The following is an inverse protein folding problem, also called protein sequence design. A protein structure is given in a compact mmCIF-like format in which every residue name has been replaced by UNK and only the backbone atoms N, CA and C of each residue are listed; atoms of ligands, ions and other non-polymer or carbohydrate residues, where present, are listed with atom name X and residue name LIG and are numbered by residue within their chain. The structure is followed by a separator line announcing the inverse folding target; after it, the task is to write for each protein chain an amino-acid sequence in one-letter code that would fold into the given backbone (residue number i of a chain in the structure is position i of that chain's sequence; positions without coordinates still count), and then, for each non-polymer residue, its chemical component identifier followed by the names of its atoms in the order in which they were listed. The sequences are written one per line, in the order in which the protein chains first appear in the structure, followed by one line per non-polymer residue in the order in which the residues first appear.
data_IF_647349912491
#
_entry.id   IF_647349912491
#
_cell.length_a   1.000
_cell.length_b   1.000
_cell.length_c   1.000
_cell.angle_alpha   90.00
_cell.angle_beta   90.00
_cell.angle_gamma   90.00
#
_symmetry.space_group_name_H-M   'P 1'
#
loop_
_entity.id
_entity.type
_entity.pdbx_description
1 polymer ?
#
# COMPACT_ATOMS: atom_id res chain seq x y z
N UNK A 1 -9.08 1.38 -12.51
CA UNK A 1 -9.20 2.26 -11.94
C UNK A 1 -8.67 4.07 -12.29
N UNK A 2 -8.43 4.04 -13.53
CA UNK A 2 -7.82 5.55 -13.69
C UNK A 2 -8.18 5.58 -15.39
N UNK A 3 -9.51 5.77 -15.51
CA UNK A 3 -9.69 5.58 -16.80
C UNK A 3 -10.56 6.71 -16.46
N UNK A 4 -10.81 7.42 -15.49
CA UNK A 4 -11.32 8.85 -15.21
C UNK A 4 -11.09 9.86 -14.34
N UNK A 5 -11.05 10.69 -13.90
CA UNK A 5 -10.26 12.25 -13.47
C UNK A 5 -10.20 11.67 -11.91
N UNK A 6 -10.29 10.73 -11.33
CA UNK A 6 -10.56 10.56 -10.06
C UNK A 6 -9.70 10.38 -9.14
N UNK A 7 -8.11 10.83 -9.59
CA UNK A 7 -6.98 10.94 -9.54
C UNK A 7 -6.92 12.38 -8.66
N UNK A 8 -8.00 13.35 -9.55
CA UNK A 8 -7.99 14.63 -8.91
C UNK A 8 -8.09 14.49 -6.69
N UNK A 9 -9.37 13.72 -6.70
CA UNK A 9 -9.54 13.54 -5.22
C UNK A 9 -8.47 13.31 -4.48
N UNK A 10 -8.18 12.26 -4.86
CA UNK A 10 -7.04 11.41 -4.15
C UNK A 10 -5.80 10.61 -4.83
N UNK A 11 -4.92 11.82 -4.38
CA UNK A 11 -3.44 11.49 -5.18
C UNK A 11 -2.88 10.13 -4.55
N UNK A 12 -2.81 9.63 -3.27
CA UNK A 12 -2.34 8.92 -2.74
C UNK A 12 -3.43 8.36 -1.88
N UNK A 13 -2.77 6.76 -1.14
CA UNK A 13 -3.22 5.86 -0.99
C UNK A 13 -2.81 6.51 0.60
N UNK A 14 -3.72 6.52 1.64
CA UNK A 14 -3.42 6.26 3.15
C UNK A 14 -3.74 5.29 4.25
N UNK A 15 -2.96 5.11 5.28
CA UNK A 15 -3.50 4.19 6.43
C UNK A 15 -4.14 4.76 7.27
N UNK A 16 -5.55 4.77 7.08
CA UNK A 16 -6.46 5.03 8.23
C UNK A 16 -6.79 4.44 9.50
N UNK A 17 -5.93 4.68 10.22
CA UNK A 17 -5.79 4.49 12.18
C UNK A 17 -6.33 5.42 12.95
N UNK A 18 -6.52 4.24 14.04
CA UNK A 18 -7.25 5.02 15.37
C UNK A 18 -6.16 5.69 15.94
N UNK A 19 -7.01 7.01 16.25
CA UNK A 19 -6.12 7.96 17.14
C UNK A 19 -5.76 6.78 18.71
N UNK A 20 -6.41 6.47 19.32
CA UNK A 20 -5.33 5.25 20.45
C UNK A 20 -4.58 4.73 19.87
N UNK A 21 -4.36 3.55 18.85
CA UNK A 21 -3.25 2.94 18.28
C UNK A 21 -2.41 3.60 17.63
N UNK A 22 -2.34 5.18 17.26
CA UNK A 22 -1.37 5.86 16.75
C UNK A 22 -0.13 6.46 17.67
N UNK A 23 -1.46 6.98 19.15
CA UNK A 23 -0.53 7.59 20.14
C UNK A 23 0.22 6.50 20.91
N UNK A 24 -0.25 5.07 20.70
CA UNK A 24 0.44 4.20 21.41
C UNK A 24 1.60 3.82 20.77
N UNK A 25 1.64 4.17 19.46
CA UNK A 25 2.80 3.97 18.61
C UNK A 25 3.85 5.48 18.19
N UNK A 26 3.29 6.30 18.75
CA UNK A 26 4.37 7.64 18.63
C UNK A 26 3.83 8.53 17.14
N UNK A 27 2.57 8.11 16.38
CA UNK A 27 2.53 8.65 15.16
C UNK A 27 1.55 9.21 15.09
N UNK A 28 1.57 10.63 14.01
CA UNK A 28 1.24 11.79 13.74
C UNK A 28 0.60 11.44 12.58
N UNK A 29 -0.64 12.46 11.73
CA UNK A 29 -1.15 12.33 10.72
C UNK A 29 -0.22 12.71 9.52
N UNK A 30 0.00 11.95 8.87
CA UNK A 30 1.15 12.26 7.43
C UNK A 30 2.22 11.35 7.57
N UNK A 31 2.35 11.16 8.79
CA UNK A 31 3.80 10.60 9.16
C UNK A 31 4.18 8.65 7.91
N UNK A 32 4.76 8.80 7.68
CA UNK A 32 5.48 7.97 6.99
C UNK A 32 5.36 6.37 8.42
N UNK A 33 4.47 5.44 8.01
CA UNK A 33 4.26 4.25 8.20
C UNK A 33 4.80 2.98 7.54
N UNK A 34 5.00 1.78 7.82
CA UNK A 34 5.35 0.59 7.50
C UNK A 34 4.25 -0.30 8.25
N UNK A 35 3.50 -0.89 6.90
CA UNK A 35 3.14 -2.16 7.51
C UNK A 35 3.26 -3.37 6.94
N UNK A 36 3.96 -4.83 8.51
CA UNK A 36 4.60 -5.67 8.35
C UNK A 36 3.61 -6.34 8.23
N UNK A 37 3.37 -7.60 7.38
CA UNK A 37 2.45 -8.71 7.15
C UNK A 37 3.50 -9.78 7.56
N UNK A 38 3.13 -11.19 7.48
CA UNK A 38 3.62 -12.28 7.30
C UNK A 38 3.78 -12.79 5.65
N UNK A 39 3.20 -11.91 4.68
CA UNK A 39 3.14 -12.19 3.30
C UNK A 39 4.46 -11.26 2.44
N UNK A 40 4.78 -10.00 3.63
CA UNK A 40 5.43 -9.00 3.32
C UNK A 40 5.32 -7.64 3.58
N UNK A 41 5.95 -6.53 2.95
CA UNK A 41 5.96 -5.22 3.91
C UNK A 41 5.70 -4.25 2.33
N UNK A 42 5.09 -2.85 3.33
CA UNK A 42 4.44 -1.80 2.54
C UNK A 42 4.69 -0.72 3.34
N UNK A 43 4.78 0.73 2.71
CA UNK A 43 4.94 1.60 3.44
C UNK A 43 3.79 2.93 3.29
N UNK A 44 3.08 3.76 3.67
CA UNK A 44 2.36 4.39 3.21
C UNK A 44 2.49 5.65 4.86
N UNK A 45 1.37 6.81 4.06
CA UNK A 45 1.19 7.80 4.75
C UNK A 45 0.03 7.33 5.80
N UNK A 46 0.21 7.73 6.96
CA UNK A 46 -1.02 7.53 8.36
C UNK A 46 -1.82 8.67 7.95
N UNK A 47 -2.96 8.20 8.02
CA UNK A 47 -4.65 9.55 8.29
C UNK A 47 -4.84 8.76 9.64
N UNK A 48 -5.11 9.92 10.25
CA UNK A 48 -5.65 9.38 12.06
C UNK A 48 -6.85 9.61 11.64
N UNK A 49 -8.03 8.96 12.37
CA UNK A 49 -9.37 9.03 11.99
C UNK A 49 -9.94 8.07 12.95
N UNK A 50 -10.83 8.21 13.69
CA UNK A 50 -11.96 7.45 14.73
C UNK A 50 -13.04 6.69 13.60
N UNK A 51 -12.85 7.16 12.71
CA UNK A 51 -13.62 6.13 11.44
C UNK A 51 -13.46 4.68 11.82
N UNK A 52 -12.28 4.25 11.95
CA UNK A 52 -11.59 2.98 11.89
C UNK A 52 -11.73 2.40 13.54
N UNK A 53 -12.23 1.37 13.82
CA UNK A 53 -12.16 1.14 15.50
C UNK A 53 -11.03 0.52 15.64
N UNK A 54 -10.65 0.44 17.21
CA UNK A 54 -9.23 0.57 17.56
C UNK A 54 -9.10 -0.73 17.19
N UNK A 55 -7.63 -1.28 16.95
CA UNK A 55 -7.16 -2.41 16.82
C UNK A 55 -7.55 -2.99 14.75
N UNK A 56 -8.17 -1.87 14.32
CA UNK A 56 -8.33 -2.30 13.05
C UNK A 56 -7.67 -1.12 11.87
N UNK A 57 -7.18 -1.14 10.97
CA UNK A 57 -6.25 -1.01 9.92
C UNK A 57 -7.33 -0.49 8.45
N UNK A 58 -7.58 0.87 8.05
CA UNK A 58 -8.07 0.53 6.58
C UNK A 58 -6.82 1.30 5.26
N UNK A 59 -6.56 0.57 4.41
CA UNK A 59 -6.26 0.78 3.28
C UNK A 59 -6.52 1.02 2.09
N UNK A 60 -5.92 1.74 1.25
CA UNK A 60 -6.60 1.68 -0.48
C UNK A 60 -5.75 1.08 -1.13
N UNK A 61 -5.69 0.66 -2.44
CA UNK A 61 -5.36 0.11 -3.29
C UNK A 61 -5.06 0.75 -5.20
N UNK A 62 -5.62 1.87 -4.64
CA UNK A 62 -5.84 2.46 -5.96
C UNK A 62 -4.32 2.90 -6.52
N UNK A 63 -3.62 3.42 -5.90
CA UNK A 63 -2.00 3.77 -6.32
C UNK A 63 -1.06 2.57 -6.53
N UNK A 64 -0.17 2.19 -7.28
CA UNK A 64 0.79 0.68 -7.63
C UNK A 64 2.02 1.49 -7.33
N UNK A 65 2.10 2.54 -6.54
CA UNK A 65 3.59 2.92 -5.76
C UNK A 65 3.41 2.47 -4.51
N UNK A 66 2.44 2.69 -3.80
CA UNK A 66 2.19 1.91 -2.68
C UNK A 66 2.11 0.01 -2.02
N UNK A 67 2.12 -0.26 -3.46
CA UNK A 67 1.67 -1.78 -3.47
C UNK A 67 1.00 -2.34 -2.33
N UNK A 68 -0.05 -2.30 -1.86
CA UNK A 68 -0.63 -2.85 -1.14
C UNK A 68 -1.30 -4.47 -0.99
N UNK A 69 -1.64 -5.16 -2.23
CA UNK A 69 -1.38 -6.30 -1.86
C UNK A 69 -0.70 -7.40 -1.83
N UNK A 70 0.96 -6.56 -1.27
CA UNK A 70 1.74 -7.04 -0.71
C UNK A 70 1.82 -8.12 0.32
N UNK A 71 1.30 -7.07 1.33
CA UNK A 71 0.87 -7.84 2.40
C UNK A 71 -0.46 -8.61 2.67
N UNK A 72 -1.17 -8.45 1.64
CA UNK A 72 -2.17 -9.59 1.61
C UNK A 72 -1.72 -11.03 1.63
N UNK A 73 -2.81 -11.87 2.40
CA UNK A 73 -2.28 -12.93 2.31
C UNK A 73 -2.88 -13.92 0.96
N UNK A 74 -2.54 -15.47 0.92
CA UNK A 74 -2.87 -16.23 -0.20
C UNK A 74 -4.10 -16.92 0.27
N UNK A 75 -4.46 -16.53 1.63
CA UNK A 75 -5.99 -17.13 2.46
C UNK A 75 -6.62 -17.21 1.02
N UNK A 76 -7.76 -17.82 1.06
CA UNK A 76 -9.31 -17.79 -0.07
C UNK A 76 -10.43 -18.78 0.17
N UNK A 77 -11.37 -18.14 0.26
CA UNK A 77 -12.86 -19.08 0.40
C UNK A 77 -12.74 -20.12 -0.39
N UNK A 78 -13.37 -21.18 0.11
CA UNK A 78 -13.13 -22.64 -0.23
C UNK A 78 -14.26 -23.02 -1.25
N UNK A 79 -15.13 -22.11 -1.69
CA UNK A 79 -15.80 -22.27 -2.46
C UNK A 79 -15.90 -21.69 -3.95
N UNK A 80 -15.26 -20.40 -3.85
CA UNK A 80 -14.72 -19.84 -5.18
C UNK A 80 -13.43 -18.87 -5.77
N UNK A 81 -12.66 -19.69 -3.92
CA UNK A 81 -11.25 -19.43 -4.24
C UNK A 81 -10.93 -17.49 -4.41
N UNK A 82 -12.19 -16.53 -3.60
CA UNK A 82 -11.71 -15.80 -3.62
C UNK A 82 -11.39 -15.05 -2.38
N UNK A 83 -10.10 -14.12 -2.70
CA UNK A 83 -8.64 -14.02 -1.74
C UNK A 83 -9.46 -13.28 -0.57
N UNK A 84 -8.82 -13.37 0.71
CA UNK A 84 -8.76 -12.61 1.90
C UNK A 84 -8.56 -11.01 1.44
N UNK A 85 -9.04 -10.20 1.15
CA UNK A 85 -8.61 -9.19 1.09
C UNK A 85 -8.55 -8.43 2.52
N UNK A 86 -9.82 -8.28 2.75
CA UNK A 86 -10.90 -7.58 3.92
C UNK A 86 -9.65 -8.04 5.45
N UNK A 87 -9.33 -8.99 6.00
CA UNK A 87 -8.54 -9.15 6.33
C UNK A 87 -6.64 -10.11 7.07
N UNK A 88 -6.39 -9.14 7.46
CA UNK A 88 -4.74 -9.82 7.17
C UNK A 88 -4.45 -8.80 8.28
N UNK A 89 -3.26 -9.94 9.12
CA UNK A 89 -2.88 -9.54 10.68
C UNK A 89 -1.55 -8.73 10.06
N UNK A 90 -1.20 -7.50 10.61
CA UNK A 90 -0.45 -6.98 10.01
C UNK A 90 -0.18 -5.98 11.31
N UNK A 91 1.63 -5.59 11.02
CA UNK A 91 2.16 -4.78 12.51
C UNK A 91 2.46 -3.20 11.77
N UNK A 92 2.24 -2.11 12.30
CA UNK A 92 1.90 -0.97 12.08
C UNK A 92 3.19 -0.26 12.68
N UNK A 93 4.19 0.47 12.12
CA UNK A 93 5.60 1.21 13.05
C UNK A 93 5.97 2.29 12.04
N UNK A 94 6.67 3.15 13.00
CA UNK A 94 6.97 4.00 12.24
C UNK A 94 8.18 4.05 11.03
N UNK A 95 8.23 4.61 9.51
CA UNK A 95 9.01 4.46 8.79
C UNK A 95 9.39 5.94 8.40
N UNK A 96 10.84 5.99 7.67
CA UNK A 96 11.43 7.47 7.35
C UNK A 96 11.27 7.03 6.03
N UNK A 97 10.85 6.28 5.16
CA UNK A 97 10.95 5.90 3.72
C UNK A 97 10.21 4.65 3.42
N UNK A 98 10.16 4.35 1.63
CA UNK A 98 9.36 3.45 1.17
C UNK A 98 10.55 1.89 1.52
N UNK A 99 9.31 0.74 1.37
CA UNK A 99 10.03 -0.52 2.01
C UNK A 99 11.01 -1.20 0.78
N UNK A 100 11.49 -2.08 0.95
CA UNK A 100 12.67 -2.87 0.50
C UNK A 100 11.99 -3.31 -1.20
N UNK A 101 10.78 -3.45 -0.50
CA UNK A 101 9.96 -4.31 -2.32
C UNK A 101 9.08 -3.10 -3.19
N UNK A 102 9.08 -2.11 -2.63
CA UNK A 102 8.38 -1.01 -3.34
C UNK A 102 10.09 -0.35 -4.57
N UNK A 103 10.91 -0.44 -3.56
CA UNK A 103 12.23 0.52 -4.68
C UNK A 103 12.35 -0.61 -5.52
N UNK A 104 12.53 -2.03 -5.36
CA UNK A 104 12.94 -3.28 -6.37
C UNK A 104 11.97 -3.16 -7.55
N UNK A 105 10.52 -3.29 -7.40
CA UNK A 105 9.44 -3.00 -8.27
C UNK A 105 9.27 -1.74 -8.90
N UNK A 106 9.78 -0.51 -8.22
CA UNK A 106 10.12 0.86 -9.28
C UNK A 106 11.45 0.40 -10.14
N UNK A 107 12.36 -0.22 -9.52
CA UNK A 107 13.26 -0.17 -10.47
C UNK A 107 13.01 -1.47 -11.54
N UNK A 108 12.34 -1.93 -11.10
CA UNK A 108 11.83 -3.35 -12.22
C UNK A 108 10.64 -2.92 -13.37
N UNK A 109 10.15 -2.16 -12.89
CA UNK A 109 9.30 -1.48 -13.90
C UNK A 109 9.34 -0.12 -14.84
N UNK A 110 10.51 0.23 -14.12
CA UNK A 110 11.27 1.18 -14.94
C UNK A 110 12.36 0.69 -16.35
N UNK A 111 12.96 -0.75 -16.27
CA UNK A 111 13.66 -1.32 -17.03
C UNK A 111 13.21 -1.99 -17.54
N UNK A 112 11.68 -2.26 -17.28
CA UNK A 112 10.79 -3.77 -18.08
C UNK A 112 10.09 -2.71 -19.29
N UNK A 113 9.56 -1.55 -18.79
CA UNK A 113 8.59 -0.34 -19.53
C UNK A 113 9.71 0.50 -20.79
N UNK A 114 11.26 0.16 -20.94
CA UNK A 114 12.37 0.75 -21.80
C UNK A 114 11.60 -0.04 -23.48
N UNK A 115 11.39 1.10 -24.19
CA UNK A 115 11.03 0.55 -25.72
C UNK A 115 12.53 0.80 -26.32
N UNK A 116 12.72 -0.14 -27.00
CA UNK A 116 13.96 0.34 -27.74
C UNK A 116 14.03 1.09 -28.52
N UNK A 117 14.72 2.56 -29.26
CA UNK A 117 14.41 3.37 -30.57
C UNK A 117 14.67 2.26 -31.84
N UNK A 118 14.01 2.37 -31.97
CA UNK A 118 14.07 1.65 -33.56
C UNK A 118 14.83 3.06 -34.53
N UNK A 119 16.10 2.92 -34.16
CA UNK A 119 16.54 3.29 -35.64
C UNK A 119 16.22 3.56 -36.83
N UNK A 120 15.57 4.09 -37.14
CA UNK A 120 14.91 4.39 -39.05
C UNK A 120 16.09 3.96 -39.47
N UNK A 121 16.03 2.14 -40.30
CA UNK A 121 16.74 1.47 -41.45
C UNK A 121 16.55 2.63 -42.62
N UNK A 122 18.11 3.23 -42.47
CA UNK A 122 18.09 3.76 -44.16
C UNK A 122 17.64 3.15 -45.31
#
# INVERSE_FOLDING_TARGET
TRRTDNSMWHSEDRLEIHPHDAENRGLRDGDWVRLTSRSGETTLRALITDRVSPGVVYTTFHHPDTQANVITTDFSDWATNCPEYKVTAVQVGASNGPSEWQRDYDEQAKQSRRIASLQAAE
#
